data_IF_051405769943
#
_entry.id   IF_051405769943
#
_cell.length_a   1.000
_cell.length_b   1.000
_cell.length_c   1.000
_cell.angle_alpha   90.00
_cell.angle_beta   90.00
_cell.angle_gamma   90.00
#
_symmetry.space_group_name_H-M   'P 1'
#
loop_
_entity.id
_entity.type
_entity.pdbx_description
1 polymer ?
#
# COMPACT_ATOMS: atom_id res chain seq x y z
N UNK A 1 30.03 26.46 10.51
CA UNK A 1 29.58 25.12 11.14
C UNK A 1 27.84 25.41 11.31
N UNK A 2 26.85 26.13 11.14
CA UNK A 2 25.76 25.93 10.85
C UNK A 2 25.51 25.27 9.44
N UNK A 3 25.97 25.99 8.53
CA UNK A 3 25.34 25.73 7.41
C UNK A 3 26.09 24.26 7.06
N UNK A 4 27.09 23.54 7.58
CA UNK A 4 27.80 22.10 7.19
C UNK A 4 26.74 20.93 7.83
N UNK A 5 25.64 21.43 9.42
CA UNK A 5 25.10 20.84 9.91
C UNK A 5 23.75 20.70 8.85
N UNK A 6 22.95 21.58 8.82
CA UNK A 6 21.80 22.04 7.81
C UNK A 6 21.75 21.06 6.88
N UNK A 7 22.61 21.38 5.92
CA UNK A 7 23.22 20.55 4.55
C UNK A 7 23.42 19.24 5.03
N UNK A 8 23.83 18.53 6.08
CA UNK A 8 23.63 17.17 6.66
C UNK A 8 22.24 16.57 7.08
N UNK A 9 21.52 17.43 7.58
CA UNK A 9 20.21 17.21 7.81
C UNK A 9 19.20 16.98 6.41
N UNK A 10 19.87 18.00 5.56
CA UNK A 10 19.11 18.24 3.97
C UNK A 10 19.62 16.75 3.77
N UNK A 11 20.20 15.91 3.42
CA UNK A 11 20.78 14.92 2.68
C UNK A 11 20.15 13.79 3.62
N UNK A 12 20.33 13.75 4.55
CA UNK A 12 19.20 13.10 5.25
C UNK A 12 17.96 12.43 5.00
N UNK A 13 17.36 13.84 4.89
CA UNK A 13 15.95 14.20 4.76
C UNK A 13 15.31 13.53 3.47
N UNK A 14 16.58 13.82 2.68
CA UNK A 14 16.18 13.72 0.79
C UNK A 14 16.31 11.93 0.84
N UNK A 15 16.81 10.86 1.88
CA UNK A 15 16.97 9.47 2.00
C UNK A 15 15.90 8.84 2.59
N UNK A 16 14.95 9.95 3.08
CA UNK A 16 13.93 9.26 3.85
C UNK A 16 12.64 8.28 2.87
N UNK A 17 12.26 7.33 2.89
CA UNK A 17 10.76 7.27 2.14
C UNK A 17 9.78 6.45 2.92
N UNK A 18 8.49 6.65 2.16
CA UNK A 18 7.19 6.52 3.29
C UNK A 18 7.23 4.56 3.20
N UNK A 19 7.07 4.10 1.85
CA UNK A 19 6.83 2.54 1.85
C UNK A 19 8.01 1.84 1.53
N UNK A 20 9.20 2.53 0.71
CA UNK A 20 10.65 2.04 0.59
C UNK A 20 11.49 3.50 1.24
N UNK A 21 12.85 2.93 0.93
CA UNK A 21 13.82 4.06 1.11
C UNK A 21 13.58 4.69 0.05
N UNK A 22 14.07 6.25 0.04
CA UNK A 22 14.10 6.80 -1.35
C UNK A 22 15.67 6.65 -2.41
N UNK A 23 16.10 5.79 -1.89
CA UNK A 23 17.49 5.23 -2.71
C UNK A 23 17.09 3.41 -1.97
N UNK A 24 16.50 2.68 -2.79
CA UNK A 24 16.74 1.44 -3.19
C UNK A 24 17.90 1.27 -3.33
N UNK A 25 18.40 -0.59 -3.04
CA UNK A 25 19.41 -1.34 -4.06
C UNK A 25 18.41 -1.34 -5.59
N UNK A 26 19.27 -1.73 -6.60
CA UNK A 26 18.29 -1.94 -8.01
C UNK A 26 17.78 -3.13 -7.63
N UNK A 27 16.33 -4.20 -7.82
CA UNK A 27 15.98 -5.37 -8.12
C UNK A 27 16.93 -6.00 -9.24
N UNK A 28 17.08 -7.50 -9.13
CA UNK A 28 17.63 -8.05 -10.63
C UNK A 28 16.39 -7.68 -11.53
N UNK A 29 17.41 -7.18 -12.95
CA UNK A 29 16.74 -7.05 -14.39
C UNK A 29 15.61 -8.03 -14.87
N UNK A 30 14.36 -7.73 -14.77
CA UNK A 30 13.03 -8.49 -15.06
C UNK A 30 13.58 -9.57 -16.35
N UNK A 31 13.22 -10.42 -16.89
CA UNK A 31 12.88 -11.15 -18.17
C UNK A 31 12.29 -10.08 -18.74
N UNK A 32 12.77 -10.08 -20.41
CA UNK A 32 11.85 -9.35 -21.11
C UNK A 32 10.63 -9.80 -21.62
N UNK A 33 9.66 -9.06 -20.93
CA UNK A 33 8.23 -9.32 -21.46
C UNK A 33 8.05 -9.39 -22.76
N UNK A 34 7.30 -10.51 -23.27
CA UNK A 34 6.93 -10.86 -24.73
C UNK A 34 5.95 -9.78 -25.49
N UNK A 35 5.37 -8.61 -24.98
CA UNK A 35 4.73 -7.52 -25.53
C UNK A 35 5.05 -6.49 -24.19
N UNK A 36 4.97 -5.14 -24.88
CA UNK A 36 4.92 -4.00 -23.82
C UNK A 36 3.73 -2.93 -24.73
N UNK A 37 2.80 -2.84 -23.81
CA UNK A 37 1.61 -2.15 -24.39
C UNK A 37 2.23 -0.55 -23.77
N UNK A 38 1.88 0.89 -24.71
CA UNK A 38 1.66 1.95 -24.20
C UNK A 38 0.56 2.14 -23.76
N UNK A 39 -0.42 2.89 -22.63
CA UNK A 39 -1.20 2.78 -21.99
C UNK A 39 -1.59 4.18 -21.63
N UNK A 40 -2.71 4.86 -21.77
CA UNK A 40 -3.05 6.26 -21.06
C UNK A 40 -2.21 6.60 -19.75
N UNK A 41 -1.35 7.34 -19.14
CA UNK A 41 -0.67 7.45 -18.08
C UNK A 41 -0.18 6.24 -17.56
N UNK A 42 0.90 5.29 -18.30
CA UNK A 42 1.11 4.30 -17.80
C UNK A 42 1.28 3.07 -18.92
N UNK A 43 1.96 1.74 -18.56
CA UNK A 43 2.18 0.92 -19.61
C UNK A 43 2.26 -0.52 -19.30
N UNK A 44 2.20 -1.30 -19.91
CA UNK A 44 1.65 -2.76 -19.13
C UNK A 44 2.98 -3.46 -19.90
N UNK A 45 3.29 -4.72 -19.42
CA UNK A 45 3.65 -5.82 -19.43
C UNK A 45 3.82 -7.14 -19.34
N UNK A 46 3.79 -7.64 -20.48
CA UNK A 46 3.11 -8.81 -20.85
C UNK A 46 3.60 -10.36 -20.90
N UNK A 47 3.49 -11.06 -20.07
CA UNK A 47 3.95 -12.05 -20.18
C UNK A 47 3.04 -13.77 -20.39
N UNK A 48 3.42 -14.07 -21.60
CA UNK A 48 2.38 -15.16 -21.87
C UNK A 48 2.55 -16.78 -20.96
N UNK A 49 1.68 -17.18 -21.00
CA UNK A 49 1.78 -18.94 -20.39
C UNK A 49 3.14 -19.77 -21.30
N UNK A 50 3.29 -20.48 -20.21
CA UNK A 50 4.53 -21.35 -20.67
C UNK A 50 3.07 -22.16 -22.31
N UNK A 51 4.35 -22.42 -23.16
CA UNK A 51 3.86 -23.09 -24.43
C UNK A 51 3.24 -21.65 -25.20
N UNK A 52 2.56 -20.89 -25.04
CA UNK A 52 1.40 -19.69 -25.52
C UNK A 52 2.39 -19.08 -26.30
N UNK A 53 1.84 -18.48 -27.39
CA UNK A 53 2.29 -17.30 -28.00
C UNK A 53 1.40 -16.04 -28.55
N UNK A 54 0.24 -15.61 -27.70
CA UNK A 54 -0.85 -14.97 -27.14
C UNK A 54 -0.93 -14.80 -25.97
N UNK A 55 -2.02 -13.53 -26.09
CA UNK A 55 -3.02 -13.32 -25.12
C UNK A 55 -3.78 -14.62 -24.90
N UNK A 56 -4.05 -15.10 -23.82
CA UNK A 56 -4.80 -16.39 -23.44
C UNK A 56 -5.18 -16.37 -21.79
N UNK A 57 -6.04 -16.64 -21.28
CA UNK A 57 -6.55 -16.82 -20.26
C UNK A 57 -5.94 -16.08 -18.68
N UNK A 58 -6.42 -14.65 -19.47
CA UNK A 58 -5.11 -13.61 -19.15
C UNK A 58 -5.50 -13.29 -17.00
N UNK A 59 -4.50 -13.06 -16.67
CA UNK A 59 -4.59 -12.29 -15.33
C UNK A 59 -4.08 -10.65 -15.34
N UNK A 60 -4.81 -9.68 -14.97
CA UNK A 60 -4.58 -8.73 -15.63
C UNK A 60 -4.01 -7.71 -13.67
N UNK A 61 -2.91 -7.18 -13.46
CA UNK A 61 -2.47 -7.07 -12.05
C UNK A 61 -2.31 -5.66 -12.31
N UNK A 62 -2.54 -4.91 -11.31
CA UNK A 62 -2.04 -3.35 -10.95
C UNK A 62 -0.84 -2.99 -9.99
N UNK A 63 0.23 -2.84 -10.09
CA UNK A 63 1.21 -2.07 -8.97
C UNK A 63 0.42 -1.40 -8.35
N UNK A 64 1.38 -1.12 -7.03
CA UNK A 64 1.18 -0.49 -5.82
C UNK A 64 1.36 1.14 -5.77
N UNK A 65 1.69 0.99 -4.60
CA UNK A 65 1.79 2.88 -4.34
C UNK A 65 3.25 2.87 -4.26
N UNK A 66 3.92 4.24 -4.76
CA UNK A 66 5.30 4.99 -4.18
C UNK A 66 5.10 6.12 -5.30
N UNK A 67 6.55 6.52 -4.93
CA UNK A 67 6.75 7.77 -5.61
C UNK A 67 7.30 7.41 -7.22
N UNK A 68 6.60 8.33 -8.29
CA UNK A 68 7.26 8.04 -9.56
C UNK A 68 6.83 6.78 -10.40
N UNK A 69 7.43 6.74 -11.57
CA UNK A 69 6.66 5.55 -12.39
C UNK A 69 6.97 4.22 -11.81
N UNK A 70 6.26 3.17 -12.32
CA UNK A 70 6.56 1.85 -11.55
C UNK A 70 7.31 1.36 -12.32
N UNK A 71 7.99 0.91 -11.22
CA UNK A 71 9.57 -0.09 -11.37
C UNK A 71 9.05 -1.49 -11.58
N UNK A 72 9.10 -1.84 -13.34
CA UNK A 72 8.86 -3.23 -12.99
C UNK A 72 9.76 -4.01 -13.11
N UNK A 73 11.11 -3.87 -12.66
CA UNK A 73 12.20 -5.16 -12.20
C UNK A 73 11.71 -5.36 -10.64
N UNK A 74 11.61 -4.32 -9.91
CA UNK A 74 11.07 -4.68 -8.11
C UNK A 74 9.96 -5.28 -8.51
N UNK A 75 8.45 -5.00 -9.30
CA UNK A 75 7.84 -5.76 -8.82
C UNK A 75 7.36 -6.98 -9.72
N UNK A 76 8.44 -7.86 -10.42
CA UNK A 76 9.07 -8.95 -10.66
C UNK A 76 9.22 -9.49 -9.97
N UNK A 77 10.22 -8.92 -9.53
CA UNK A 77 11.64 -9.36 -8.55
C UNK A 77 10.20 -10.19 -6.93
N UNK A 78 9.73 -9.05 -6.67
CA UNK A 78 8.40 -9.18 -5.41
C UNK A 78 7.47 -10.49 -5.84
N UNK A 79 6.94 -10.60 -7.13
CA UNK A 79 6.46 -11.48 -6.94
C UNK A 79 6.87 -12.70 -7.83
N UNK A 80 8.38 -13.08 -8.19
CA UNK A 80 9.19 -14.34 -8.70
C UNK A 80 9.89 -14.61 -7.66
N UNK A 81 11.10 -13.74 -7.39
CA UNK A 81 12.25 -14.48 -6.25
C UNK A 81 11.96 -13.74 -5.02
N UNK A 82 10.65 -13.31 -4.90
CA UNK A 82 10.06 -13.07 -3.35
C UNK A 82 9.77 -14.49 -2.80
N UNK A 83 9.08 -14.58 -1.54
CA UNK A 83 8.98 -15.73 -0.92
C UNK A 83 7.95 -16.95 -1.65
N UNK A 84 7.37 -17.07 -2.65
CA UNK A 84 6.60 -17.75 -3.76
C UNK A 84 6.79 -16.97 -5.67
N UNK A 85 7.11 -18.53 -6.09
CA UNK A 85 6.97 -17.51 -7.49
C UNK A 85 5.59 -17.78 -8.21
N UNK A 86 5.42 -16.56 -7.99
CA UNK A 86 3.69 -16.68 -8.18
C UNK A 86 3.44 -16.01 -9.80
N UNK A 87 4.54 -15.98 -10.41
CA UNK A 87 4.51 -15.16 -11.79
C UNK A 87 4.93 -16.84 -12.72
N UNK A 88 5.93 -17.47 -12.46
CA UNK A 88 6.43 -18.93 -12.97
C UNK A 88 5.12 -19.64 -12.82
N UNK A 89 4.25 -19.77 -11.39
CA UNK A 89 3.38 -20.62 -11.25
C UNK A 89 1.98 -20.27 -12.49
N UNK A 90 1.92 -18.93 -12.13
CA UNK A 90 0.87 -18.34 -13.35
C UNK A 90 1.07 -18.97 -14.82
N UNK A 91 2.11 -18.51 -15.61
CA UNK A 91 2.71 -19.21 -16.74
C UNK A 91 2.68 -20.63 -16.62
N UNK A 92 3.31 -21.33 -15.99
CA UNK A 92 3.20 -22.60 -15.67
C UNK A 92 1.28 -23.04 -16.25
N UNK A 93 0.47 -22.56 -15.21
CA UNK A 93 -0.61 -22.98 -15.58
C UNK A 93 -1.67 -22.26 -16.87
N UNK A 94 -0.65 -21.64 -17.84
CA UNK A 94 -0.92 -21.42 -19.64
C UNK A 94 -1.90 -20.07 -19.57
N UNK A 95 -1.95 -18.87 -18.19
CA UNK A 95 -1.85 -17.95 -17.91
C UNK A 95 -1.10 -17.01 -18.48
N UNK A 96 -1.79 -16.24 -19.62
CA UNK A 96 -0.73 -14.78 -19.77
C UNK A 96 -0.92 -13.68 -18.76
N UNK A 97 -0.44 -13.37 -18.00
CA UNK A 97 0.34 -12.03 -16.80
C UNK A 97 0.35 -10.84 -17.77
N UNK A 98 -0.31 -10.31 -17.29
CA UNK A 98 -0.35 -8.76 -17.64
C UNK A 98 0.05 -7.75 -16.62
N UNK A 99 1.31 -7.13 -15.80
CA UNK A 99 1.09 -6.06 -15.19
C UNK A 99 1.25 -5.12 -15.67
N UNK A 100 0.52 -4.22 -14.78
CA UNK A 100 -0.20 -2.92 -15.23
C UNK A 100 1.01 -1.64 -14.31
N UNK A 101 1.51 -1.01 -14.92
CA UNK A 101 2.56 0.57 -13.84
C UNK A 101 1.92 1.70 -14.33
N UNK A 102 2.22 2.26 -13.44
CA UNK A 102 1.54 3.57 -13.98
C UNK A 102 2.85 4.94 -14.30
N UNK A 103 2.65 5.45 -14.74
CA UNK A 103 3.87 6.35 -15.24
C UNK A 103 4.09 7.30 -13.83
N UNK A 104 3.30 7.77 -13.13
CA UNK A 104 3.06 8.24 -11.53
C UNK A 104 2.41 7.62 -10.79
N UNK A 105 2.78 6.81 -10.08
CA UNK A 105 2.18 5.88 -9.10
C UNK A 105 1.66 6.52 -7.80
N UNK A 106 1.98 7.85 -7.38
CA UNK A 106 1.41 8.79 -6.64
C UNK A 106 0.45 9.87 -6.96
N UNK A 107 0.11 9.84 -8.12
CA UNK A 107 -1.12 10.31 -8.79
C UNK A 107 -2.28 9.90 -8.25
N UNK A 108 -3.08 10.68 -8.27
CA UNK A 108 -4.74 10.16 -7.93
C UNK A 108 -5.16 8.89 -8.48
N UNK A 109 -5.78 7.70 -7.93
CA UNK A 109 -6.06 6.99 -7.65
C UNK A 109 -7.66 6.41 -9.23
N UNK A 110 -8.18 7.63 -9.05
CA UNK A 110 -8.97 8.23 -10.33
C UNK A 110 -8.24 7.84 -11.57
N UNK A 111 -7.07 8.77 -11.94
CA UNK A 111 -6.22 8.80 -12.85
C UNK A 111 -4.89 7.27 -13.02
N UNK A 112 -4.86 7.02 -12.23
CA UNK A 112 -4.31 4.87 -12.40
C UNK A 112 -5.52 4.71 -12.63
N UNK A 113 -6.93 4.38 -12.23
CA UNK A 113 -7.79 3.75 -13.10
C UNK A 113 -8.32 3.78 -14.53
N UNK A 114 -7.78 4.92 -15.18
CA UNK A 114 -7.68 4.70 -16.62
C UNK A 114 -6.77 4.23 -17.07
N UNK A 115 -5.79 4.23 -16.52
CA UNK A 115 -4.81 3.56 -17.58
C UNK A 115 -5.12 1.83 -16.82
N UNK A 116 -5.87 0.88 -15.75
CA UNK A 116 -6.24 0.18 -15.85
C UNK A 116 -7.68 -0.24 -16.26
N UNK A 117 -8.69 0.41 -16.74
CA UNK A 117 -9.58 0.38 -17.80
C UNK A 117 -8.61 0.47 -19.22
N UNK A 118 -7.54 0.99 -19.30
CA UNK A 118 -7.12 0.91 -20.94
C UNK A 118 -6.43 -0.50 -21.26
N UNK A 119 -5.60 -1.05 -19.65
CA UNK A 119 -5.06 -2.05 -20.01
C UNK A 119 -6.57 -3.23 -20.03
N UNK A 120 -7.33 -3.25 -19.45
CA UNK A 120 -8.81 -4.64 -19.14
C UNK A 120 -8.80 -4.43 -21.33
N UNK A 121 -9.47 -3.24 -21.50
CA UNK A 121 -9.76 -3.20 -23.09
C UNK A 121 -8.61 -3.63 -24.13
N UNK A 122 -7.48 -3.42 -23.62
CA UNK A 122 -6.64 -3.80 -24.41
C UNK A 122 -6.18 -5.15 -24.59
N UNK A 123 -6.19 -6.12 -23.30
CA UNK A 123 -6.37 -7.52 -22.55
C UNK A 123 -7.33 -8.12 -23.69
N UNK A 124 -8.50 -7.35 -23.54
CA UNK A 124 -9.90 -7.80 -24.27
C UNK A 124 -9.53 -7.61 -25.67
N UNK A 125 -9.13 -7.20 -26.48
CA UNK A 125 -8.73 -6.86 -27.89
C UNK A 125 -7.53 -7.95 -28.54
N UNK A 126 -6.71 -8.14 -27.70
CA UNK A 126 -5.81 -9.14 -28.27
C UNK A 126 -5.76 -10.65 -27.28
N UNK A 127 -7.43 -11.21 -27.03
CA UNK A 127 -7.37 -12.54 -26.10
C UNK A 127 -7.78 -12.76 -27.14
N UNK A 128 -7.01 -14.11 -27.33
CA UNK A 128 -7.83 -15.29 -28.83
C UNK A 128 -8.76 -15.88 -28.07
N UNK A 129 -8.99 -16.38 -27.06
CA UNK A 129 -9.78 -17.32 -26.24
C UNK A 129 -11.11 -16.31 -25.66
N UNK A 130 -11.62 -17.04 -24.91
CA UNK A 130 -13.13 -16.74 -24.62
C UNK A 130 -13.12 -16.85 -22.78
N UNK A 131 -11.77 -17.39 -21.79
CA UNK A 131 -11.91 -17.24 -20.83
C UNK A 131 -12.53 -15.55 -20.13
N UNK A 132 -13.01 -16.01 -19.15
CA UNK A 132 -13.10 -14.20 -18.43
C UNK A 132 -11.45 -13.69 -17.58
N UNK A 133 -11.71 -12.70 -17.76
CA UNK A 133 -10.12 -12.24 -16.99
C UNK A 133 -10.54 -11.92 -15.44
N UNK A 134 -9.15 -12.81 -14.78
CA UNK A 134 -9.03 -12.00 -13.72
C UNK A 134 -8.48 -10.82 -13.60
N UNK A 135 -9.05 -10.19 -12.82
CA UNK A 135 -8.36 -8.42 -13.01
C UNK A 135 -8.27 -7.94 -11.15
N UNK A 136 -6.95 -6.98 -11.07
CA UNK A 136 -6.73 -7.04 -9.30
C UNK A 136 -5.42 -5.90 -9.86
N UNK A 137 -4.97 -6.14 -8.06
CA UNK A 137 -3.76 -5.00 -7.97
C UNK A 137 -3.42 -5.58 -6.59
N UNK A 138 -2.15 -5.00 -6.08
CA UNK A 138 -1.52 -4.85 -5.44
C UNK A 138 -1.09 -3.59 -4.39
N UNK A 139 -1.99 -3.56 -3.24
CA UNK A 139 -2.57 -2.41 -2.37
C UNK A 139 -2.95 -1.36 -3.12
N UNK A 140 -3.03 0.11 -3.25
CA UNK A 140 -3.29 0.97 -4.25
C UNK A 140 -4.25 0.53 -5.59
N UNK A 141 -3.38 -0.70 -6.30
CA UNK A 141 -3.35 -1.69 -7.74
C UNK A 141 -4.65 -2.16 -7.29
N UNK A 142 -5.18 -2.67 -6.27
CA UNK A 142 -6.93 -3.52 -6.08
C UNK A 142 -7.73 -2.45 -5.97
N UNK A 143 -7.70 -1.58 -4.74
CA UNK A 143 -8.36 -0.13 -5.23
C UNK A 143 -9.05 0.28 -6.59
N UNK A 144 -7.66 0.98 -6.80
CA UNK A 144 -7.28 1.38 -8.85
C UNK A 144 -8.64 0.02 -10.04
N UNK A 145 -8.35 -1.26 -9.72
CA UNK A 145 -9.02 -2.27 -10.46
C UNK A 145 -10.21 -2.07 -9.96
N UNK A 146 -10.90 -1.98 -8.64
CA UNK A 146 -12.24 -2.02 -8.12
C UNK A 146 -12.57 -0.82 -8.67
N UNK A 147 -12.32 0.54 -8.76
CA UNK A 147 -12.82 1.76 -9.20
C UNK A 147 -13.25 1.45 -10.77
N UNK A 148 -11.94 1.00 -11.41
CA UNK A 148 -12.15 1.05 -12.80
C UNK A 148 -13.07 -0.34 -13.24
N UNK A 149 -13.32 -1.13 -12.83
CA UNK A 149 -14.37 -2.11 -13.16
C UNK A 149 -15.77 -1.71 -12.45
N UNK A 150 -15.94 -0.73 -11.39
CA UNK A 150 -17.55 -0.33 -11.26
C UNK A 150 -17.55 0.62 -12.02
N UNK A 151 -16.97 1.80 -12.51
CA UNK A 151 -17.20 2.71 -13.14
C UNK A 151 -17.35 2.42 -14.82
N UNK A 152 -16.84 0.99 -15.06
CA UNK A 152 -16.99 0.52 -16.36
C UNK A 152 -18.37 -0.25 -16.58
N UNK A 153 -19.00 -0.63 -15.66
CA UNK A 153 -20.06 -1.24 -15.30
C UNK A 153 -21.46 -0.47 -15.30
N UNK A 154 -20.95 0.88 -14.57
CA UNK A 154 -21.98 1.73 -13.96
C UNK A 154 -21.85 2.46 -16.06
N UNK A 155 -20.78 2.61 -16.39
CA UNK A 155 -20.98 2.77 -18.63
C UNK A 155 -21.54 1.97 -19.26
N UNK A 156 -21.72 0.25 -18.79
CA UNK A 156 -22.47 -0.70 -19.64
C UNK A 156 -21.15 -1.01 -20.63
N UNK A 157 -20.12 -0.65 -19.84
CA UNK A 157 -18.66 -1.63 -20.86
C UNK A 157 -18.30 -2.66 -20.19
N UNK A 158 -18.30 -3.65 -21.43
CA UNK A 158 -17.99 -5.07 -20.93
C UNK A 158 -16.81 -5.46 -20.45
N UNK A 159 -16.12 -5.43 -19.41
CA UNK A 159 -15.07 -5.44 -18.96
C UNK A 159 -14.51 -7.32 -18.93
N UNK A 160 -15.20 -8.08 -19.82
CA UNK A 160 -14.77 -9.26 -19.62
C UNK A 160 -14.71 -10.19 -17.71
N UNK A 161 -14.36 -9.70 -16.99
CA UNK A 161 -14.06 -10.41 -16.23
C UNK A 161 -14.78 -10.82 -15.37
N UNK A 162 -14.13 -12.00 -14.84
CA UNK A 162 -14.70 -13.43 -14.10
C UNK A 162 -14.72 -13.30 -12.42
N UNK A 163 -13.26 -12.68 -12.14
CA UNK A 163 -12.62 -12.73 -11.03
C UNK A 163 -12.14 -10.90 -11.07
N UNK A 164 -12.40 -10.57 -9.77
CA UNK A 164 -11.61 -9.35 -9.25
C UNK A 164 -10.91 -9.84 -8.07
N UNK A 165 -9.40 -9.71 -7.92
CA UNK A 165 -8.57 -9.60 -6.48
C UNK A 165 -7.90 -8.95 -6.01
N UNK A 166 -7.94 -8.27 -4.62
CA UNK A 166 -7.21 -7.39 -3.71
C UNK A 166 -6.13 -7.70 -3.34
N UNK A 167 -4.79 -7.51 -3.06
CA UNK A 167 -3.71 -8.41 -2.12
C UNK A 167 -3.47 -7.11 -1.07
N UNK A 168 -3.91 -7.13 -0.35
CA UNK A 168 -3.41 -6.10 1.11
C UNK A 168 -4.27 -5.08 0.60
N UNK A 169 -4.83 -4.70 -0.04
CA UNK A 169 -5.63 -2.96 -0.46
C UNK A 169 -6.24 -2.56 0.57
N UNK A 170 -5.68 -1.09 0.95
CA UNK A 170 -6.62 -0.66 1.71
C UNK A 170 -7.86 0.22 2.21
N UNK A 171 -8.71 -0.52 1.87
CA UNK A 171 -10.32 -0.38 1.70
C UNK A 171 -10.58 0.24 2.21
N UNK A 172 -10.40 0.09 3.88
CA UNK A 172 -10.97 1.16 4.72
C UNK A 172 -9.82 2.19 5.31
N UNK A 173 -8.79 2.35 4.77
CA UNK A 173 -7.92 2.74 4.99
C UNK A 173 -6.43 2.63 5.22
N UNK A 174 -5.51 2.78 5.20
CA UNK A 174 -4.00 2.80 5.49
C UNK A 174 -3.99 3.58 6.78
N UNK A 175 -2.70 2.85 7.22
CA UNK A 175 -2.00 3.67 8.68
C UNK A 175 -0.54 3.59 8.41
N UNK A 176 -0.56 5.28 8.81
CA UNK A 176 1.23 5.76 9.16
C UNK A 176 0.95 6.55 10.07
N UNK A 177 1.74 6.41 11.16
CA UNK A 177 2.13 6.90 12.34
C UNK A 177 2.18 8.70 12.47
N UNK A 178 1.04 8.94 13.13
CA UNK A 178 0.83 10.63 13.07
C UNK A 178 2.42 11.68 13.25
N UNK A 179 3.02 10.49 14.31
CA UNK A 179 4.41 10.97 14.17
C UNK A 179 5.55 10.76 12.93
N UNK A 180 5.42 9.94 12.21
CA UNK A 180 5.82 10.27 11.03
C UNK A 180 5.70 10.95 9.90
N UNK A 181 4.22 11.37 9.54
CA UNK A 181 3.84 12.43 9.38
C UNK A 181 3.77 14.10 9.04
N UNK A 182 4.00 14.12 10.74
CA UNK A 182 4.27 15.36 11.18
C UNK A 182 6.31 15.49 11.23
N UNK A 183 6.53 14.34 10.75
CA UNK A 183 7.67 14.70 10.60
C UNK A 183 8.48 14.93 9.46
N UNK A 184 7.92 14.55 8.27
CA UNK A 184 7.77 14.70 7.03
C UNK A 184 7.65 16.38 6.89
N UNK A 185 6.51 16.79 7.03
CA UNK A 185 6.52 18.10 7.25
C UNK A 185 7.81 19.18 8.54
N UNK A 186 8.29 18.84 9.38
CA UNK A 186 9.33 18.99 9.87
C UNK A 186 10.46 19.12 9.13
N UNK A 187 10.53 17.69 8.15
CA UNK A 187 11.68 17.82 7.60
C UNK A 187 11.92 18.81 5.27
N UNK A 188 10.23 18.82 5.53
CA UNK A 188 10.34 19.92 4.96
C UNK A 188 10.69 21.25 4.57
N UNK A 189 11.19 21.68 5.50
CA UNK A 189 11.86 22.82 5.54
C UNK A 189 13.35 22.59 5.14
N UNK A 190 13.64 21.52 4.48
CA UNK A 190 14.94 21.46 4.34
C UNK A 190 15.06 20.60 3.16
N UNK A 191 14.38 19.28 3.01
CA UNK A 191 14.14 18.17 2.02
C UNK A 191 12.78 18.23 2.04
N UNK A 192 12.04 18.14 0.79
CA UNK A 192 10.58 17.91 0.88
C UNK A 192 10.45 16.16 0.49
N UNK A 193 11.16 15.73 -0.14
CA UNK A 193 10.72 14.67 -0.51
C UNK A 193 10.14 13.85 0.09
N UNK A 194 9.89 13.25 1.52
CA UNK A 194 9.17 12.56 1.97
C UNK A 194 8.09 13.30 2.10
N UNK A 195 8.10 14.43 2.58
CA UNK A 195 6.29 15.17 2.58
C UNK A 195 5.47 14.75 0.79
N UNK A 196 6.32 14.90 -0.24
CA UNK A 196 5.72 14.53 -1.21
C UNK A 196 5.18 13.09 -1.26
N UNK A 197 5.93 12.34 -1.17
CA UNK A 197 4.95 11.18 -0.40
C UNK A 197 3.82 11.01 -0.09
N UNK A 198 3.70 11.19 1.15
CA UNK A 198 3.08 11.16 1.87
C UNK A 198 1.49 12.52 1.62
N UNK A 199 1.52 13.56 1.02
CA UNK A 199 1.05 14.59 0.47
C UNK A 199 0.34 14.09 -0.45
N UNK A 200 1.30 13.23 -1.04
CA UNK A 200 0.48 12.87 -3.09
C UNK A 200 -1.13 12.84 -2.91
N UNK A 201 -1.69 12.87 -3.93
CA UNK A 201 -3.27 12.01 -4.43
C UNK A 201 -3.34 10.88 -3.87
N UNK A 202 -2.73 9.67 -4.35
CA UNK A 202 -2.96 8.71 -3.94
C UNK A 202 -2.46 8.43 -2.39
N UNK A 203 -1.58 8.94 -1.86
CA UNK A 203 -1.36 8.56 -0.27
C UNK A 203 -2.53 8.91 0.12
N UNK A 204 -3.00 10.79 -0.36
CA UNK A 204 -4.23 11.24 0.93
C UNK A 204 -5.14 10.13 0.68
N UNK A 205 -5.92 10.04 -0.39
CA UNK A 205 -6.82 9.06 -0.78
C UNK A 205 -6.96 7.89 0.08
N UNK A 206 -6.18 6.91 0.05
CA UNK A 206 -5.89 5.92 0.66
C UNK A 206 -5.24 5.92 2.47
N UNK A 207 -4.96 7.11 2.78
CA UNK A 207 -4.97 7.27 4.58
C UNK A 207 -5.95 7.23 5.29
N UNK A 208 -6.13 6.66 6.09
CA UNK A 208 -7.19 6.89 7.04
C UNK A 208 -7.01 8.24 7.83
N UNK A 209 -6.05 8.71 8.30
CA UNK A 209 -5.64 9.68 8.76
C UNK A 209 -4.68 10.41 8.40
N UNK A 210 -4.56 11.62 8.02
CA UNK A 210 -3.72 12.85 7.61
C UNK A 210 -3.45 14.14 8.25
N UNK A 211 -1.83 14.62 8.34
CA UNK A 211 -1.86 15.95 9.31
C UNK A 211 -1.29 16.40 7.98
N UNK A 212 -1.87 18.07 7.98
CA UNK A 212 -1.31 19.03 7.02
C UNK A 212 -0.20 20.12 7.51
N UNK A 213 0.48 19.42 8.74
CA UNK A 213 2.00 20.04 9.48
C UNK A 213 2.34 19.83 10.54
N UNK A 214 3.08 19.69 10.91
CA UNK A 214 3.86 19.83 12.01
C UNK A 214 2.80 19.54 13.49
N UNK A 215 2.43 20.54 14.03
CA UNK A 215 1.12 20.93 14.46
C UNK A 215 -0.40 20.84 14.26
N UNK A 216 -0.33 20.31 12.90
CA UNK A 216 -1.69 19.81 12.06
C UNK A 216 -2.59 18.30 13.56
N UNK A 217 -3.96 19.06 13.42
CA UNK A 217 -4.86 17.90 13.59
C UNK A 217 -4.92 16.57 12.86
N UNK A 218 -4.88 15.23 12.99
CA UNK A 218 -5.23 14.48 12.60
C UNK A 218 -6.22 14.58 12.23
N UNK A 219 -6.39 14.11 10.46
CA UNK A 219 -8.05 14.31 9.77
C UNK A 219 -8.13 13.56 8.39
N UNK A 220 -9.14 13.05 8.31
CA UNK A 220 -9.24 12.49 6.93
C UNK A 220 -9.15 13.61 5.87
N UNK A 221 -8.62 13.20 5.14
CA UNK A 221 -8.52 13.88 3.82
C UNK A 221 -9.42 14.47 2.58
N UNK A 222 -9.34 16.03 2.78
CA UNK A 222 -10.65 16.23 1.52
C UNK A 222 -10.73 15.29 0.48
N UNK A 223 -9.10 14.63 -0.12
CA UNK A 223 -9.15 13.98 -1.57
C UNK A 223 -9.68 12.52 -1.42
N UNK A 224 -9.71 11.99 0.10
CA UNK A 224 -10.18 10.99 0.79
C UNK A 224 -11.50 10.91 0.51
N UNK A 225 -12.22 12.15 1.14
CA UNK A 225 -13.69 11.98 0.62
C UNK A 225 -14.25 12.23 -0.37
N UNK A 226 -13.45 13.45 -1.08
CA UNK A 226 -13.96 13.06 -2.70
C UNK A 226 -13.94 11.62 -3.54
N UNK A 227 -12.58 10.93 -2.96
CA UNK A 227 -12.54 9.51 -3.70
C UNK A 227 -13.94 8.75 -3.06
N UNK A 228 -13.80 8.24 -2.40
CA UNK A 228 -15.42 7.77 -1.39
C UNK A 228 -16.29 8.58 -2.11
N UNK A 229 -16.65 9.37 -2.33
CA UNK A 229 -17.73 10.05 -2.85
C UNK A 229 -17.75 9.77 -4.55
N UNK A 230 -16.61 9.94 -5.13
CA UNK A 230 -16.79 9.05 -6.43
C UNK A 230 -17.23 7.60 -6.71
N UNK A 231 -16.66 7.06 -5.83
CA UNK A 231 -16.60 5.60 -5.75
C UNK A 231 -17.91 5.02 -5.55
N UNK A 232 -18.53 5.56 -4.60
CA UNK A 232 -19.76 5.25 -4.14
C UNK A 232 -21.07 5.82 -5.71
N UNK A 233 -20.51 6.80 -6.46
CA UNK A 233 -21.09 7.09 -7.53
C UNK A 233 -21.11 6.40 -8.86
N UNK A 234 -20.07 5.26 -8.76
CA UNK A 234 -19.98 3.89 -9.53
C UNK A 234 -20.43 2.82 -8.72
N UNK A 235 -21.13 2.97 -7.69
CA UNK A 235 -21.16 1.88 -6.75
C UNK A 235 -20.97 1.41 -6.37
N UNK A 236 -20.10 1.46 -5.67
CA UNK A 236 -18.72 1.22 -4.73
C UNK A 236 -17.96 -0.48 -5.29
N UNK A 237 -18.56 -1.21 -5.86
CA UNK A 237 -17.88 -2.52 -5.79
C UNK A 237 -18.71 -2.76 -6.98
N UNK A 238 -17.84 -3.52 -8.06
CA UNK A 238 -18.42 -4.34 -9.54
C UNK A 238 -18.72 -5.45 -9.06
N UNK A 239 -20.33 -5.49 -9.54
CA UNK A 239 -21.15 -5.96 -9.18
C UNK A 239 -21.10 -7.62 -10.36
N UNK A 240 -20.25 -7.75 -11.12
CA UNK A 240 -20.54 -8.60 -12.20
C UNK A 240 -19.38 -9.60 -11.73
N UNK A 241 -18.29 -9.48 -11.38
CA UNK A 241 -17.13 -10.43 -11.15
C UNK A 241 -17.17 -10.66 -9.69
N UNK A 242 -16.71 -12.04 -9.27
CA UNK A 242 -16.27 -12.96 -7.88
C UNK A 242 -15.57 -12.09 -7.32
N UNK A 243 -15.76 -11.16 -6.27
CA UNK A 243 -14.97 -10.34 -4.92
C UNK A 243 -14.11 -10.99 -4.21
N UNK A 244 -12.95 -10.79 -4.65
CA UNK A 244 -12.02 -11.71 -4.10
C UNK A 244 -10.98 -10.92 -3.31
N UNK A 245 -10.78 -10.63 -1.53
CA UNK A 245 -9.43 -9.83 -0.84
C UNK A 245 -8.53 -11.06 -0.38
N UNK A 246 -7.40 -10.90 -0.53
CA UNK A 246 -6.38 -10.88 0.28
C UNK A 246 -5.86 -10.02 1.56
N UNK A 247 -5.72 -10.43 3.02
CA UNK A 247 -4.67 -9.43 3.76
C UNK A 247 -3.44 -10.05 3.99
N UNK A 248 -2.54 -9.43 4.47
CA UNK A 248 -1.29 -9.73 4.54
C UNK A 248 -1.16 -9.96 6.46
N UNK A 249 -2.37 -9.45 6.87
CA UNK A 249 -2.56 -9.98 8.22
C UNK A 249 -3.70 -10.48 8.74
N UNK A 250 -3.30 -11.12 10.04
CA UNK A 250 -4.08 -12.14 10.71
C UNK A 250 -5.70 -12.20 11.07
N UNK A 251 -6.52 -13.10 11.23
CA UNK A 251 -7.87 -13.06 10.75
C UNK A 251 -8.22 -13.35 12.01
N UNK A 252 -7.37 -13.39 13.48
CA UNK A 252 -7.89 -14.18 14.82
C UNK A 252 -8.17 -13.02 15.76
N UNK A 253 -7.82 -11.44 15.10
CA UNK A 253 -7.59 -10.68 16.22
C UNK A 253 -6.53 -10.30 17.40
N UNK A 254 -5.46 -11.02 16.64
CA UNK A 254 -4.19 -11.37 17.72
C UNK A 254 -3.19 -9.71 16.59
N UNK A 255 -2.87 -9.20 17.55
CA UNK A 255 -1.89 -8.07 16.79
C UNK A 255 -0.90 -8.55 16.48
N UNK A 256 0.30 -7.56 16.17
CA UNK A 256 1.53 -7.79 15.47
C UNK A 256 2.49 -7.68 15.96
N UNK A 257 2.65 -7.48 17.28
CA UNK A 257 3.28 -7.55 18.85
C UNK A 257 4.23 -6.48 19.07
N UNK A 258 3.33 -5.09 18.56
CA UNK A 258 3.73 -3.95 18.71
C UNK A 258 2.55 -3.04 20.02
N UNK A 259 3.69 -3.24 20.63
CA UNK A 259 2.55 -2.78 22.45
C UNK A 259 2.73 -0.95 22.13
N UNK A 260 0.93 -0.48 22.65
CA UNK A 260 1.09 0.80 22.47
C UNK A 260 1.83 1.69 23.75
N UNK A 261 2.28 2.48 23.23
CA UNK A 261 2.70 3.62 23.84
C UNK A 261 4.26 3.64 24.19
N UNK A 262 4.88 2.26 23.47
CA UNK A 262 6.06 2.07 23.56
C UNK A 262 7.07 3.12 22.63
N UNK A 263 7.59 3.61 22.79
CA UNK A 263 9.15 4.46 22.07
C UNK A 263 9.35 3.34 20.70
N UNK A 264 9.13 3.55 19.70
CA UNK A 264 9.46 3.07 18.46
C UNK A 264 10.69 3.58 17.79
N UNK A 265 11.38 4.79 18.05
CA UNK A 265 12.40 5.17 17.37
C UNK A 265 12.94 6.33 18.08
N UNK A 266 14.36 6.74 18.60
CA UNK A 266 14.81 7.82 19.20
C UNK A 266 15.82 8.53 18.98
N UNK A 267 16.36 9.47 18.69
CA UNK A 267 17.38 9.69 18.31
C UNK A 267 18.25 10.78 19.35
N UNK A 268 19.54 10.88 19.06
CA UNK A 268 20.38 11.16 20.34
C UNK A 268 21.86 11.64 19.49
N UNK A 269 21.49 11.74 18.46
CA UNK A 269 22.74 12.41 17.94
C UNK A 269 22.59 13.90 16.91
N UNK A 270 23.41 14.14 16.53
CA UNK A 270 23.91 15.27 15.91
C UNK A 270 23.02 16.18 15.27
N UNK A 271 21.79 15.16 14.90
CA UNK A 271 21.15 16.09 14.10
C UNK A 271 19.31 16.57 14.44
N UNK A 272 19.46 15.26 15.25
CA UNK A 272 17.72 15.06 15.40
C UNK A 272 18.41 14.86 17.44
N UNK A 273 18.83 15.18 18.22
CA UNK A 273 18.92 14.89 19.60
C UNK A 273 17.82 15.08 20.06
N UNK A 274 17.07 14.52 21.08
CA UNK A 274 15.70 14.32 21.78
C UNK A 274 14.12 14.00 21.30
N UNK A 275 14.69 14.04 19.57
CA UNK A 275 14.00 13.37 18.58
C UNK A 275 13.08 11.74 19.11
N UNK A 276 11.85 12.02 19.26
CA UNK A 276 11.41 9.96 19.68
C UNK A 276 9.95 10.57 19.16
N UNK A 277 9.87 8.50 18.34
CA UNK A 277 8.30 8.53 18.30
C UNK A 277 7.75 7.11 19.29
N UNK A 278 6.52 7.77 19.25
CA UNK A 278 5.72 6.36 20.45
C UNK A 278 4.68 5.94 19.07
N UNK A 279 4.74 4.53 19.39
CA UNK A 279 3.85 3.58 18.87
C UNK A 279 2.88 4.12 19.63
N UNK A 280 1.14 4.11 18.56
CA UNK A 280 -0.26 4.71 19.04
C UNK A 280 -0.88 4.12 20.01
N UNK A 281 -1.21 4.95 21.04
CA UNK A 281 -1.70 4.47 22.05
C UNK A 281 -3.22 5.20 21.86
N UNK A 282 -4.22 4.29 22.89
CA UNK A 282 -5.60 5.34 23.10
C UNK A 282 -5.15 6.42 24.14
N UNK A 283 -5.85 7.50 23.78
CA UNK A 283 -5.82 8.52 25.05
C UNK A 283 -6.57 9.68 24.28
N UNK A 284 -6.93 11.17 25.18
CA UNK A 284 -7.10 12.33 24.56
C UNK A 284 -6.52 13.44 25.62
N UNK A 285 -5.03 13.93 25.41
CA UNK A 285 -4.19 13.76 24.00
C UNK A 285 -3.11 12.18 24.35
N UNK A 286 -3.02 12.25 23.75
CA UNK A 286 -2.21 11.03 23.70
C UNK A 286 -0.87 11.11 22.65
N UNK A 287 0.39 11.28 23.22
CA UNK A 287 2.06 11.64 22.86
C UNK A 287 1.87 10.23 21.66
N UNK A 288 2.33 11.16 20.81
CA UNK A 288 2.98 10.19 19.50
C UNK A 288 4.40 10.57 19.10
N UNK A 289 4.86 11.41 19.26
CA UNK A 289 6.02 11.92 18.60
C UNK A 289 6.90 13.23 19.53
N UNK A 290 7.92 13.83 19.64
CA UNK A 290 8.81 14.93 19.91
C UNK A 290 9.30 14.91 19.15
N UNK A 291 9.56 16.15 18.06
CA UNK A 291 10.56 16.40 17.13
C UNK A 291 11.60 17.42 17.84
N UNK A 292 12.64 17.81 17.54
CA UNK A 292 13.55 18.15 18.33
C UNK A 292 14.82 18.44 17.53
N UNK A 293 15.77 18.97 17.43
CA UNK A 293 17.03 19.45 16.55
C UNK A 293 17.69 20.46 16.15
N UNK A 294 18.02 20.01 14.97
CA UNK A 294 18.93 20.91 14.05
C UNK A 294 18.01 21.87 13.31
N UNK A 295 16.61 21.77 13.47
CA UNK A 295 15.57 22.59 12.47
C UNK A 295 14.52 22.93 13.14
N UNK A 296 14.69 22.92 14.69
CA UNK A 296 13.84 23.84 15.96
C UNK A 296 13.38 22.71 16.92
N UNK A 297 12.13 23.10 17.29
CA UNK A 297 12.04 22.43 18.84
C UNK A 297 12.06 22.82 20.24
N UNK A 298 11.80 21.59 21.07
CA UNK A 298 10.68 20.51 21.27
C UNK A 298 9.73 21.00 20.37
N UNK A 299 8.93 19.96 19.33
CA UNK A 299 7.46 19.91 18.98
C UNK A 299 6.89 18.74 19.31
N UNK A 300 6.04 18.57 20.53
CA UNK A 300 4.97 17.92 20.73
C UNK A 300 3.90 17.44 19.82
N UNK A 301 4.00 16.28 19.48
CA UNK A 301 2.77 15.79 18.56
C UNK A 301 1.67 14.67 19.26
N UNK A 302 0.57 15.04 19.28
CA UNK A 302 -0.37 14.39 19.68
C UNK A 302 -1.51 13.88 18.72
N UNK A 303 -2.18 13.26 19.56
CA UNK A 303 -3.41 12.37 19.11
C UNK A 303 -4.82 12.18 19.78
N UNK A 304 -6.03 12.20 19.63
CA UNK A 304 -6.89 11.96 20.27
C UNK A 304 -8.28 11.20 19.96
N UNK A 305 -8.86 10.34 20.86
CA UNK A 305 -9.63 9.09 20.60
C UNK A 305 -8.75 7.79 19.19
N UNK A 306 -7.91 7.98 19.25
CA UNK A 306 -7.25 6.58 17.99
C UNK A 306 -7.26 5.90 19.23
N UNK A 307 -7.68 4.81 18.21
CA UNK A 307 -7.41 2.92 18.64
C UNK A 307 -6.03 3.18 18.39
N UNK A 308 -5.38 1.32 18.77
CA UNK A 308 -3.78 1.08 19.00
C UNK A 308 -3.71 0.97 17.47
N UNK A 309 -3.53 1.41 16.45
CA UNK A 309 -3.20 1.16 15.14
C UNK A 309 -1.74 0.20 14.97
N UNK A 310 -0.69 1.02 15.34
CA UNK A 310 0.46 0.39 15.31
C UNK A 310 0.76 -1.40 15.61
N UNK A 311 -0.17 -1.83 16.57
CA UNK A 311 -0.41 -3.21 17.03
C UNK A 311 -0.92 -3.64 16.38
N UNK A 312 -2.41 -3.55 15.50
CA UNK A 312 -3.22 -4.28 15.08
C UNK A 312 -3.14 -5.62 13.76
N UNK A 313 -3.55 -6.45 14.12
CA UNK A 313 -3.74 -7.60 13.12
C UNK A 313 -3.52 -6.63 11.50
N UNK A 314 -2.78 -7.04 10.94
CA UNK A 314 -2.22 -6.31 9.19
C UNK A 314 -1.24 -6.68 8.67
N UNK A 315 -1.43 -6.34 7.13
CA UNK A 315 0.20 -6.47 6.52
C UNK A 315 0.63 -5.30 7.25
N UNK A 316 2.00 -5.24 7.14
CA UNK A 316 3.10 -4.60 7.95
C UNK A 316 4.22 -3.77 7.04
N UNK A 317 4.45 -2.67 7.78
CA UNK A 317 5.63 -2.01 6.63
C UNK A 317 6.94 -1.22 7.90
N UNK A 318 7.55 -1.41 7.79
CA UNK A 318 9.06 -1.17 8.15
C UNK A 318 9.29 0.60 8.09
N UNK A 319 8.37 1.16 8.51
CA UNK A 319 8.28 2.70 8.37
C UNK A 319 9.72 3.89 9.14
N UNK A 320 9.95 3.11 10.35
CA UNK A 320 10.39 3.05 11.60
C UNK A 320 11.58 2.35 11.19
N UNK A 321 11.90 1.63 10.54
CA UNK A 321 13.05 1.05 10.23
C UNK A 321 14.10 1.41 9.34
N UNK A 322 12.61 2.41 8.13
CA UNK A 322 13.08 2.51 7.24
C UNK A 322 13.82 4.47 7.79
N UNK A 323 13.42 4.76 8.42
CA UNK A 323 13.28 5.81 8.72
C UNK A 323 15.17 5.90 9.92
N UNK A 324 14.79 4.97 10.59
CA UNK A 324 16.12 4.87 11.56
C UNK A 324 17.44 4.41 10.41
N UNK A 325 17.26 3.25 10.26
CA UNK A 325 18.23 3.62 8.94
C UNK A 325 19.06 4.61 7.90
N UNK A 326 17.89 5.00 7.52
CA UNK A 326 17.96 6.55 6.75
C UNK A 326 18.87 7.32 7.72
N UNK A 327 18.54 7.61 8.69
CA UNK A 327 19.17 8.59 9.56
C UNK A 327 20.19 8.09 10.46
N UNK A 328 20.55 7.16 10.36
CA UNK A 328 21.96 6.38 11.02
C UNK A 328 23.49 6.12 9.65
N UNK A 329 22.65 6.01 8.29
CA UNK A 329 23.73 6.60 7.59
C UNK A 329 24.51 8.17 6.99
N UNK A 330 23.17 8.70 7.89
CA UNK A 330 24.12 10.30 8.15
C UNK A 330 24.80 10.78 9.62
N UNK A 331 24.84 9.02 9.90
CA UNK A 331 26.01 9.65 11.98
C UNK A 331 24.77 9.93 12.77
N UNK A 332 23.27 10.20 11.90
CA UNK A 332 22.45 9.98 13.53
C UNK A 332 22.92 8.63 14.44
N UNK A 333 22.91 9.23 15.88
CA UNK A 333 22.94 8.12 16.71
C UNK A 333 20.94 7.67 16.85
N UNK A 334 20.64 6.28 16.61
CA UNK A 334 19.17 6.15 16.21
C UNK A 334 19.02 4.64 17.36
N UNK A 335 18.12 4.80 18.19
CA UNK A 335 17.87 3.61 18.75
C UNK A 335 16.11 2.98 18.04
N UNK A 336 16.34 1.73 17.44
CA UNK A 336 14.89 1.16 16.72
C UNK A 336 14.50 0.11 17.78
N UNK A 337 13.94 0.69 18.56
CA UNK A 337 12.85 -0.93 19.16
C UNK A 337 11.98 -1.76 18.24
N UNK A 338 10.83 -0.48 17.27
CA UNK A 338 9.71 -1.17 16.41
C UNK A 338 10.57 -0.62 15.41
N UNK A 339 10.70 -1.36 14.15
CA UNK A 339 10.87 -1.51 12.81
C UNK A 339 9.75 -1.25 12.26
N UNK A 340 8.78 -2.53 12.23
CA UNK A 340 7.46 -2.25 11.92
C UNK A 340 6.76 -1.97 12.95
N UNK A 341 5.33 -1.53 11.95
CA UNK A 341 4.02 -1.56 12.75
C UNK A 341 3.09 -1.82 11.59
N UNK A 342 1.62 -1.77 11.72
CA UNK A 342 0.59 -2.36 10.63
C UNK A 342 0.04 -1.46 10.03
N UNK A 343 0.19 -1.50 8.92
CA UNK A 343 0.01 -0.67 7.73
C UNK A 343 -1.08 -0.67 7.23
N UNK A 344 -1.63 -1.86 7.05
CA UNK A 344 -3.06 -2.21 6.43
C UNK A 344 -3.45 -2.88 7.51
N UNK A 345 -4.89 -2.58 7.98
CA UNK A 345 -5.19 -3.53 8.90
C UNK A 345 -5.99 -4.63 8.37
N UNK A 346 -6.11 -5.63 9.20
CA UNK A 346 -6.56 -6.81 8.31
C UNK A 346 -8.57 -7.00 7.91
N UNK A 347 -8.87 -5.94 9.15
CA UNK A 347 -10.29 -5.50 8.90
C UNK A 347 -10.34 -4.40 7.00
N UNK A 348 -9.30 -3.33 7.60
CA UNK A 348 -9.26 -3.14 5.65
C UNK A 348 -9.22 -3.47 4.35
N UNK A 349 -8.09 -4.62 4.59
CA UNK A 349 -7.73 -5.36 3.34
C UNK A 349 -9.09 -6.19 3.19
N UNK A 350 -10.01 -6.59 4.01
CA UNK A 350 -10.95 -7.74 3.66
C UNK A 350 -12.16 -6.81 3.63
N UNK A 351 -12.10 -5.01 3.65
CA UNK A 351 -13.11 -4.97 4.07
C UNK A 351 -14.45 -4.91 4.52
N UNK A 352 -14.57 -4.96 6.22
CA UNK A 352 -15.57 -6.03 6.74
C UNK A 352 -15.73 -4.99 7.95
N UNK A 353 -14.82 -3.81 8.40
CA UNK A 353 -14.67 -2.57 9.61
C UNK A 353 -14.20 -1.81 9.41
N UNK A 354 -14.14 -0.58 10.21
CA UNK A 354 -14.18 0.91 9.92
C UNK A 354 -12.73 0.60 11.12
N UNK A 355 -11.46 2.01 10.99
CA UNK A 355 -10.55 1.70 11.69
C UNK A 355 -10.62 2.67 13.12
N UNK A 356 -11.95 3.58 13.34
CA UNK A 356 -11.87 4.13 14.52
C UNK A 356 -11.97 3.73 15.38
N UNK A 357 -12.50 2.23 16.19
CA UNK A 357 -12.84 1.66 17.35
C UNK A 357 -11.92 0.71 17.69
N UNK A 358 -11.17 0.59 19.03
CA UNK A 358 -10.11 -0.79 19.34
C UNK A 358 -11.08 -1.84 18.79
N UNK A 359 -11.87 -2.35 19.45
CA UNK A 359 -13.19 -3.70 18.81
C UNK A 359 -13.00 -3.86 17.51
N UNK A 360 -13.28 -3.29 16.77
CA UNK A 360 -13.45 -3.06 14.97
C UNK A 360 -12.25 -3.93 14.94
N UNK A 361 -11.10 -3.00 15.18
CA UNK A 361 -9.59 -2.71 14.47
C UNK A 361 -9.25 -4.39 15.38
N UNK A 362 -9.43 -5.06 16.23
CA UNK A 362 -9.09 -6.13 16.50
C UNK A 362 -10.01 -7.30 16.39
N UNK A 363 -10.93 -6.94 15.80
CA UNK A 363 -12.48 -7.64 15.74
C UNK A 363 -12.14 -9.33 15.01
N UNK A 364 -12.49 -10.57 15.76
CA UNK A 364 -12.05 -11.60 14.96
C UNK A 364 -12.93 -12.19 13.88
N UNK A 365 -12.24 -11.93 12.34
CA UNK A 365 -12.52 -11.59 11.19
C UNK A 365 -12.83 -13.31 10.82
N UNK A 366 -11.80 -14.19 11.48
CA UNK A 366 -13.04 -15.75 11.32
C UNK A 366 -14.26 -16.16 11.78
N UNK A 367 -14.76 -15.75 12.78
CA UNK A 367 -16.13 -15.79 13.66
C UNK A 367 -16.89 -14.70 12.82
N UNK A 368 -16.39 -14.26 12.13
CA UNK A 368 -17.86 -13.00 11.42
C UNK A 368 -18.70 -13.69 10.53
N UNK A 369 -19.73 -13.30 10.19
CA UNK A 369 -20.68 -14.23 9.40
C UNK A 369 -20.29 -13.26 7.80
N UNK A 370 -20.50 -14.30 6.60
CA UNK A 370 -20.25 -13.64 5.46
C UNK A 370 -20.69 -12.47 4.99
N UNK A 371 -22.04 -11.87 5.90
CA UNK A 371 -22.81 -10.85 5.05
C UNK A 371 -22.52 -9.37 5.61
N UNK A 372 -21.37 -9.64 6.36
CA UNK A 372 -21.08 -8.64 6.92
C UNK A 372 -19.70 -7.79 5.87
N UNK A 373 -19.36 -8.83 5.50
CA UNK A 373 -18.34 -8.76 4.00
C UNK A 373 -18.93 -7.99 2.74
N UNK A 374 -17.64 -6.78 2.09
CA UNK A 374 -18.14 -6.35 0.60
C UNK A 374 -17.62 -7.31 -0.17
N UNK A 375 -16.77 -8.51 0.28
CA UNK A 375 -16.41 -9.14 -0.46
C UNK A 375 -16.97 -11.24 -0.19
N UNK A 376 -16.42 -11.51 -1.95
CA UNK A 376 -17.13 -13.14 -1.87
C UNK A 376 -16.79 -14.07 -1.12
N UNK A 377 -15.36 -14.00 -1.17
CA UNK A 377 -14.25 -14.41 -0.47
C UNK A 377 -13.27 -13.88 -0.13
N UNK A 378 -12.25 -14.72 1.08
CA UNK A 378 -10.88 -14.01 1.19
C UNK A 378 -9.97 -14.84 1.71
N UNK A 379 -8.69 -13.99 1.70
CA UNK A 379 -7.88 -14.76 2.68
C UNK A 379 -7.45 -13.76 3.77
N UNK A 380 -6.78 -14.78 5.07
CA UNK A 380 -6.23 -13.63 6.07
C UNK A 380 -4.90 -14.62 6.54
N UNK A 381 -3.77 -13.94 6.28
CA UNK A 381 -2.54 -14.70 6.39
C UNK A 381 -2.86 -15.17 7.81
N UNK A 382 -2.06 -16.51 7.71
CA UNK A 382 -1.60 -17.12 9.22
C UNK A 382 -0.67 -16.10 10.02
N UNK A 383 0.26 -15.55 9.71
CA UNK A 383 0.94 -14.55 10.25
C UNK A 383 0.34 -12.73 10.01
N UNK A 384 1.22 -11.82 10.71
CA UNK A 384 1.40 -10.52 10.05
C UNK A 384 2.37 -10.15 9.32
N UNK A 385 2.49 -10.78 7.92
CA UNK A 385 3.29 -10.42 7.20
C UNK A 385 3.94 -9.20 6.46
N UNK A 386 4.64 -8.69 5.60
CA UNK A 386 5.37 -7.50 4.86
C UNK A 386 3.67 -7.36 3.87
N UNK A 387 3.75 -5.70 3.94
CA UNK A 387 1.83 -5.80 3.27
C UNK A 387 2.66 -6.14 2.19
N UNK A 388 1.46 -6.99 1.31
CA UNK A 388 1.38 -7.17 -0.15
C UNK A 388 2.57 -8.82 -0.35
N UNK A 389 2.92 -9.04 0.78
CA UNK A 389 3.97 -10.22 0.29
C UNK A 389 3.56 -11.07 -0.29
N UNK A 390 3.72 -11.73 -1.52
CA UNK A 390 3.16 -12.83 -2.39
C UNK A 390 3.95 -14.08 -1.41
N UNK A 391 3.36 -14.71 -0.23
CA UNK A 391 3.72 -16.02 0.15
C UNK A 391 2.72 -17.44 -0.42
N UNK A 392 3.38 -18.30 0.34
CA UNK A 392 2.54 -19.50 -0.45
C UNK A 392 1.25 -19.83 -0.30
N UNK A 393 0.77 -19.61 1.07
CA UNK A 393 -0.18 -19.64 1.46
C UNK A 393 -1.46 -18.73 0.43
N UNK A 394 -0.96 -17.41 0.07
CA UNK A 394 -1.53 -16.06 -0.71
C UNK A 394 -1.54 -16.63 -2.26
N UNK A 395 -0.05 -16.91 -3.00
CA UNK A 395 0.03 -17.77 -4.23
C UNK A 395 -1.01 -18.54 -4.30
N UNK A 396 -1.23 -20.11 -3.61
CA UNK A 396 -1.85 -20.77 -3.92
C UNK A 396 -3.17 -20.84 -3.97
N UNK A 397 -3.84 -19.62 -3.02
CA UNK A 397 -4.87 -19.24 -2.92
C UNK A 397 -5.47 -18.98 -4.14
N UNK A 398 -5.35 -17.89 -4.47
CA UNK A 398 -5.46 -17.07 -5.43
C UNK A 398 -5.42 -18.07 -6.54
N UNK A 399 -3.88 -18.83 -7.07
CA UNK A 399 -4.31 -19.49 -8.42
C UNK A 399 -4.90 -20.97 -8.00
N UNK A 400 -5.64 -21.03 -7.17
CA UNK A 400 -6.55 -22.07 -7.25
C UNK A 400 -8.45 -21.22 -7.37
N UNK A 401 -8.13 -20.08 -7.69
CA UNK A 401 -9.67 -19.22 -7.91
C UNK A 401 -9.58 -18.59 -9.03
N UNK A 402 -8.65 -18.73 -10.20
CA UNK A 402 -8.65 -18.51 -11.27
C UNK A 402 -9.66 -18.53 -12.27
N UNK A 403 -10.71 -17.60 -12.91
CA UNK A 403 -11.65 -18.00 -14.20
C UNK A 403 -10.99 -19.21 -15.14
N UNK A 404 -11.88 -20.35 -15.02
CA UNK A 404 -11.97 -21.46 -16.07
C UNK A 404 -11.30 -20.90 -17.58
#
# INVERSE_FOLDING_TARGET
MADSTTEKARKAAGAIGLVTPAVRPAAPQAPAADERWELPHGSARVYYGEGQKAVVRPVVLADGFNLGPTDFDHLWDGLENGRYPFISELRRRGRTLVLVGFDERSESILRNAETMTAAIMRTIAEQLDDTRLLVGGFSMGGIVARYALAKMETQRMDHRTGVYVSFDSPHRGAWVPIGLQAFAHYLATVDDTYLRQISSPASQQMLWRYVDGVAGTPQESPLRTDFKERLQKVGSWPQIPLLLGVSSGRGDGLGNGVRPGDKALSCSGPLFDGTYFLTQSGGDPAEVAVLNGVLGGPHTVTTSGFPELDGAPGGTLESFGILGDALAAFNESVNVTHRSGCFVPSVSAVSVRDLGEQRDLYTNINELPPEEFDLNDYLLSSENDPHAAMTPEIGEWVLDRLPD
#
